data_IF_897905489569
#
_entry.id   IF_897905489569
#
_cell.length_a   1.000
_cell.length_b   1.000
_cell.length_c   1.000
_cell.angle_alpha   90.00
_cell.angle_beta   90.00
_cell.angle_gamma   90.00
#
_symmetry.space_group_name_H-M   'P 1'
#
loop_
_entity.id
_entity.type
_entity.pdbx_description
1 polymer ?
#
# COMPACT_ATOMS: atom_id res chain seq x y z
N UNK A 1 -18.80 -8.99 -23.53
CA UNK A 1 -18.22 -7.82 -24.68
C UNK A 1 -16.90 -8.09 -24.82
N UNK A 2 -16.26 -8.21 -25.41
CA UNK A 2 -14.44 -8.31 -25.81
C UNK A 2 -14.48 -6.64 -25.61
N UNK A 3 -13.67 -6.30 -24.92
CA UNK A 3 -13.11 -5.13 -24.44
C UNK A 3 -12.11 -4.59 -25.49
N UNK A 4 -12.30 -3.80 -26.91
CA UNK A 4 -11.52 -3.30 -27.82
C UNK A 4 -10.45 -2.58 -27.41
N UNK A 5 -8.89 -3.23 -28.10
CA UNK A 5 -8.34 -2.33 -27.31
C UNK A 5 -7.90 -0.71 -27.60
N UNK A 6 -8.33 -0.50 -26.30
CA UNK A 6 -8.37 1.46 -26.04
C UNK A 6 -7.03 1.72 -25.41
N UNK A 7 -5.96 2.98 -26.15
CA UNK A 7 -5.42 3.64 -25.66
C UNK A 7 -6.26 4.45 -24.04
N UNK A 8 -5.98 4.30 -22.71
CA UNK A 8 -6.47 5.12 -21.47
C UNK A 8 -5.85 5.74 -21.57
N UNK A 9 -6.41 7.37 -22.09
CA UNK A 9 -6.23 8.64 -21.66
C UNK A 9 -5.47 8.39 -20.30
N UNK A 10 -4.17 9.80 -19.64
CA UNK A 10 -3.63 10.01 -18.39
C UNK A 10 -4.90 10.20 -17.07
N UNK A 11 -6.25 11.23 -18.08
CA UNK A 11 -7.29 10.89 -16.49
C UNK A 11 -8.87 9.75 -16.49
N UNK A 12 -8.51 9.07 -17.40
CA UNK A 12 -9.25 7.78 -17.51
C UNK A 12 -8.32 6.98 -16.81
N UNK A 13 -6.90 6.73 -16.66
CA UNK A 13 -5.99 6.22 -15.65
C UNK A 13 -6.24 6.77 -14.05
N UNK A 14 -5.87 8.03 -14.19
CA UNK A 14 -6.01 8.81 -13.17
C UNK A 14 -7.67 7.81 -12.06
N UNK A 15 -8.73 8.32 -12.57
CA UNK A 15 -9.83 7.68 -12.89
C UNK A 15 -9.94 6.67 -12.12
N UNK A 16 -9.52 5.51 -12.72
CA UNK A 16 -9.87 3.75 -12.68
C UNK A 16 -8.73 3.96 -11.02
N UNK A 17 -7.60 4.17 -11.01
CA UNK A 17 -6.69 4.25 -10.05
C UNK A 17 -7.41 5.37 -8.64
N UNK A 18 -7.95 6.07 -8.79
CA UNK A 18 -8.64 6.65 -7.52
C UNK A 18 -9.91 5.69 -7.36
N UNK A 19 -10.78 5.26 -8.01
CA UNK A 19 -12.28 4.56 -7.69
C UNK A 19 -11.61 3.19 -7.13
N UNK A 20 -10.65 2.80 -7.57
CA UNK A 20 -10.16 1.29 -7.20
C UNK A 20 -9.35 1.28 -5.49
N UNK A 21 -8.74 2.77 -5.46
CA UNK A 21 -8.14 3.37 -4.16
C UNK A 21 -9.49 3.34 -3.14
N UNK A 22 -10.58 4.04 -3.63
CA UNK A 22 -11.74 3.83 -2.67
C UNK A 22 -12.75 2.68 -2.87
N UNK A 23 -12.58 2.06 -3.68
CA UNK A 23 -13.38 0.41 -3.10
C UNK A 23 -12.39 -0.26 -2.30
N UNK A 24 -11.23 -0.19 -2.28
CA UNK A 24 -10.03 -0.93 -1.53
C UNK A 24 -10.33 -0.45 0.09
N UNK A 25 -10.34 1.30 0.29
CA UNK A 25 -10.70 1.81 1.00
C UNK A 25 -11.98 1.16 1.99
N UNK A 26 -13.28 1.03 1.64
CA UNK A 26 -14.55 0.57 2.09
C UNK A 26 -14.27 -0.88 2.41
N UNK A 27 -13.59 -1.80 1.26
CA UNK A 27 -13.64 -3.29 1.90
C UNK A 27 -12.60 -3.35 3.08
N UNK A 28 -11.55 -2.60 3.31
CA UNK A 28 -10.35 -2.77 4.22
C UNK A 28 -11.27 -2.11 5.74
N UNK A 29 -12.03 -1.27 5.63
CA UNK A 29 -13.08 -0.91 6.71
C UNK A 29 -13.75 -1.97 7.37
N UNK A 30 -14.53 -2.62 6.44
CA UNK A 30 -15.58 -3.98 6.65
C UNK A 30 -14.66 -4.74 7.10
N UNK A 31 -13.49 -5.24 6.84
CA UNK A 31 -13.00 -6.02 7.37
C UNK A 31 -12.52 -5.82 8.68
N UNK A 32 -12.14 -4.51 9.38
CA UNK A 32 -11.68 -4.24 10.23
C UNK A 32 -12.29 -4.30 11.78
N UNK A 33 -13.73 -3.23 11.09
CA UNK A 33 -14.48 -3.47 12.05
C UNK A 33 -15.26 -4.93 12.48
N UNK A 34 -15.31 -5.84 11.53
CA UNK A 34 -15.87 -7.50 11.50
C UNK A 34 -14.81 -8.06 12.61
N UNK A 35 -13.35 -7.16 12.61
CA UNK A 35 -12.48 -8.25 13.58
C UNK A 35 -12.53 -7.75 14.79
N UNK A 36 -13.01 -6.71 14.84
CA UNK A 36 -13.31 -5.70 16.04
C UNK A 36 -14.54 -6.43 17.18
N UNK A 37 -15.35 -6.83 16.23
CA UNK A 37 -16.24 -7.52 16.65
C UNK A 37 -16.06 -9.02 17.01
N UNK A 38 -15.15 -9.37 16.40
CA UNK A 38 -14.92 -10.92 16.75
C UNK A 38 -13.82 -10.84 18.30
N UNK A 39 -13.12 -10.19 18.51
CA UNK A 39 -12.20 -9.97 19.83
C UNK A 39 -13.14 -9.56 21.02
N UNK A 40 -14.25 -8.33 20.80
CA UNK A 40 -15.36 -8.74 21.80
C UNK A 40 -16.59 -9.76 22.24
N UNK A 41 -16.25 -10.46 21.23
CA UNK A 41 -17.46 -11.86 21.57
C UNK A 41 -17.19 -12.50 22.24
N UNK A 42 -16.89 -12.49 23.41
CA UNK A 42 -16.64 -13.35 24.73
C UNK A 42 -16.98 -14.87 24.78
N UNK A 43 -17.85 -14.93 23.65
CA UNK A 43 -18.72 -16.79 23.34
C UNK A 43 -18.77 -16.66 21.60
N UNK A 44 -18.17 -17.93 21.19
CA UNK A 44 -18.47 -18.72 20.13
C UNK A 44 -18.80 -18.49 18.71
N UNK A 45 -18.72 -17.81 18.03
CA UNK A 45 -19.11 -16.92 16.75
C UNK A 45 -20.07 -17.87 16.61
N UNK A 46 -21.56 -17.12 15.97
CA UNK A 46 -22.03 -17.32 15.38
C UNK A 46 -21.77 -17.69 13.81
N UNK A 47 -22.04 -19.21 13.61
CA UNK A 47 -21.79 -19.72 11.77
C UNK A 47 -21.65 -18.81 10.93
N UNK A 48 -22.96 -18.04 11.06
CA UNK A 48 -23.39 -16.59 9.87
C UNK A 48 -22.25 -15.85 10.17
N UNK A 49 -21.60 -14.77 11.26
CA UNK A 49 -20.63 -14.18 10.98
C UNK A 49 -19.25 -14.40 10.37
N UNK A 50 -18.76 -15.36 10.94
CA UNK A 50 -17.93 -16.98 10.13
C UNK A 50 -18.41 -16.36 8.86
N UNK A 51 -18.86 -17.26 8.20
CA UNK A 51 -19.38 -17.47 6.87
C UNK A 51 -19.46 -16.03 5.95
N UNK A 52 -20.12 -14.92 6.27
CA UNK A 52 -20.17 -13.68 5.79
C UNK A 52 -18.94 -13.19 5.47
N UNK A 53 -17.86 -13.14 7.06
CA UNK A 53 -16.57 -12.47 6.59
C UNK A 53 -15.38 -13.53 5.74
N UNK A 54 -15.80 -14.95 5.19
CA UNK A 54 -15.26 -15.50 4.50
C UNK A 54 -15.43 -15.46 3.00
N UNK A 55 -16.65 -15.06 3.02
CA UNK A 55 -17.18 -14.63 1.25
C UNK A 55 -16.50 -13.22 1.32
N UNK A 56 -16.98 -12.44 2.16
CA UNK A 56 -16.35 -10.96 1.85
C UNK A 56 -14.73 -10.80 1.71
N UNK A 57 -13.94 -11.33 2.15
CA UNK A 57 -13.01 -11.62 1.80
C UNK A 57 -12.40 -12.39 0.71
N UNK A 58 -13.52 -13.42 0.15
CA UNK A 58 -13.18 -13.81 -1.06
C UNK A 58 -13.80 -12.89 -2.04
N UNK A 59 -15.02 -12.04 -2.17
CA UNK A 59 -15.54 -11.04 -2.60
C UNK A 59 -14.38 -10.11 -3.66
N UNK A 60 -13.50 -9.38 -2.11
CA UNK A 60 -12.48 -8.75 -2.08
C UNK A 60 -11.60 -8.99 -2.69
N UNK A 61 -10.80 -10.07 -2.62
CA UNK A 61 -10.03 -10.65 -3.04
C UNK A 61 -9.85 -10.82 -5.21
N UNK A 62 -11.24 -11.06 -5.12
CA UNK A 62 -11.71 -11.26 -6.31
C UNK A 62 -11.78 -9.83 -7.29
N UNK A 63 -12.23 -9.00 -6.53
CA UNK A 63 -12.27 -7.92 -7.10
C UNK A 63 -10.99 -7.24 -7.12
N UNK A 64 -9.41 -6.78 -6.46
CA UNK A 64 -8.62 -7.13 -6.63
C UNK A 64 -7.75 -7.30 -7.75
N UNK A 65 -7.66 -8.82 -7.52
CA UNK A 65 -7.66 -9.75 -8.56
C UNK A 65 -7.91 -9.32 -10.03
N UNK A 66 -9.28 -9.07 -10.21
CA UNK A 66 -9.95 -8.68 -12.12
C UNK A 66 -9.58 -7.31 -11.55
N UNK A 67 -8.93 -6.54 -10.90
CA UNK A 67 -9.04 -4.60 -11.43
C UNK A 67 -6.89 -5.11 -11.60
N UNK A 68 -6.47 -5.78 -10.91
CA UNK A 68 -4.78 -6.19 -11.24
C UNK A 68 -4.83 -6.62 -12.76
N UNK A 69 -5.52 -7.90 -12.89
CA UNK A 69 -5.59 -8.30 -14.22
C UNK A 69 -5.79 -7.54 -15.45
N UNK A 70 -7.29 -6.57 -15.42
CA UNK A 70 -7.51 -5.71 -16.54
C UNK A 70 -6.40 -4.93 -16.21
N UNK A 71 -5.78 -4.15 -15.26
CA UNK A 71 -4.18 -3.54 -15.42
C UNK A 71 -3.45 -3.80 -16.30
N UNK A 72 -2.98 -5.20 -16.31
CA UNK A 72 -1.73 -5.84 -16.63
C UNK A 72 -2.26 -6.69 -18.28
N UNK A 73 -3.20 -6.92 -18.59
CA UNK A 73 -3.60 -7.05 -19.43
C UNK A 73 -4.39 -6.56 -20.93
N UNK A 74 -4.82 -5.62 -20.30
CA UNK A 74 -5.89 -4.24 -20.81
C UNK A 74 -5.11 -3.10 -20.82
N UNK A 75 -4.41 -2.09 -19.54
CA UNK A 75 -3.88 -0.96 -19.76
C UNK A 75 -2.04 -0.61 -20.10
N UNK A 76 -1.21 -2.10 -19.08
CA UNK A 76 0.09 -1.71 -19.87
C UNK A 76 0.28 -2.34 -20.71
N UNK A 77 0.33 -2.84 -21.69
CA UNK A 77 0.67 -3.04 -22.73
C UNK A 77 0.39 -2.21 -23.83
N UNK A 78 -0.47 -1.32 -23.69
CA UNK A 78 -0.55 -0.01 -24.19
C UNK A 78 -0.25 1.21 -23.43
N UNK A 79 -0.03 1.20 -22.55
CA UNK A 79 0.55 2.79 -21.61
C UNK A 79 1.93 2.93 -21.41
N UNK A 80 2.37 4.09 -22.37
CA UNK A 80 4.13 3.89 -22.11
C UNK A 80 4.85 4.44 -21.16
N UNK A 81 3.43 4.92 -20.51
CA UNK A 81 3.70 5.52 -18.51
C UNK A 81 4.34 5.27 -17.92
N UNK A 82 5.91 5.18 -17.44
CA UNK A 82 6.46 4.51 -15.99
C UNK A 82 5.39 4.45 -14.60
N UNK A 83 5.13 5.64 -14.38
CA UNK A 83 4.17 6.06 -13.18
C UNK A 83 2.74 5.06 -13.35
N UNK A 84 2.25 4.57 -14.35
CA UNK A 84 1.33 3.63 -14.54
C UNK A 84 1.90 2.11 -13.72
N UNK A 85 2.70 1.97 -14.23
CA UNK A 85 3.48 0.38 -13.55
C UNK A 85 3.81 0.74 -12.55
N UNK A 86 4.08 1.78 -11.81
CA UNK A 86 4.72 1.92 -10.52
C UNK A 86 3.35 1.78 -9.69
N UNK A 87 2.42 3.05 -9.91
CA UNK A 87 0.95 2.78 -9.37
C UNK A 87 0.27 1.53 -8.95
N UNK A 88 1.05 0.44 -10.25
CA UNK A 88 0.49 -0.95 -10.34
C UNK A 88 1.16 -1.51 -9.37
N UNK A 89 1.94 -1.69 -9.35
CA UNK A 89 2.87 -2.54 -8.73
C UNK A 89 2.92 -2.48 -7.30
N UNK A 90 2.63 -0.84 -6.40
CA UNK A 90 2.34 0.06 -6.00
C UNK A 90 0.94 -1.08 -4.81
N UNK A 91 -0.11 -0.90 -5.66
CA UNK A 91 -1.56 -1.26 -5.17
C UNK A 91 -1.46 -2.67 -5.51
N UNK A 92 -0.22 -3.62 -6.15
CA UNK A 92 -0.61 -5.34 -6.15
C UNK A 92 0.18 -5.60 -4.59
N UNK A 93 1.31 -4.74 -4.24
CA UNK A 93 2.32 -4.56 -2.88
C UNK A 93 0.98 -4.31 -1.47
N UNK A 94 0.07 -3.86 -1.58
CA UNK A 94 -0.55 -3.21 -0.22
C UNK A 94 -1.38 -4.61 -0.59
N UNK A 95 -2.08 -4.93 -1.84
CA UNK A 95 -3.30 -5.91 -1.56
C UNK A 95 -2.50 -7.53 -0.95
N UNK A 96 -1.17 -7.47 -1.40
CA UNK A 96 -0.49 -8.49 -0.26
C UNK A 96 -0.53 -8.47 0.98
N UNK A 97 -0.25 -6.89 1.44
CA UNK A 97 -0.10 -6.81 3.01
C UNK A 97 -1.67 -6.95 3.77
N UNK A 98 -2.77 -6.41 2.63
CA UNK A 98 -3.98 -6.64 3.21
C UNK A 98 -4.61 -8.86 3.61
N UNK A 99 -3.79 -8.77 2.29
CA UNK A 99 -4.06 -10.48 2.72
C UNK A 99 -2.96 -11.15 3.81
N UNK A 100 -2.03 -10.66 4.37
CA UNK A 100 -1.30 -10.99 5.15
C UNK A 100 -2.04 -10.49 6.51
N UNK A 101 -2.22 -9.39 6.69
CA UNK A 101 -3.37 -8.60 7.66
C UNK A 101 -4.21 -9.56 8.23
N UNK A 102 -5.04 -10.19 7.17
CA UNK A 102 -6.32 -11.00 7.43
C UNK A 102 -6.23 -12.26 7.29
N UNK A 103 -5.17 -12.72 7.07
CA UNK A 103 -4.50 -14.26 6.89
C UNK A 103 -4.38 -14.31 8.82
N UNK A 104 -4.69 -15.99 8.42
CA UNK A 104 -4.62 -16.31 9.84
C UNK A 104 -2.91 -16.79 9.94
N UNK A 105 -2.32 -16.86 10.97
CA UNK A 105 -0.61 -17.23 11.39
C UNK A 105 0.16 -18.06 10.55
N UNK A 106 -0.64 -19.27 10.23
CA UNK A 106 -0.13 -20.05 9.67
C UNK A 106 -0.14 -20.18 7.55
N UNK A 107 -1.01 -19.27 7.28
CA UNK A 107 -1.14 -18.97 6.36
C UNK A 107 -0.02 -17.90 4.97
N UNK A 108 0.24 -16.76 6.63
CA UNK A 108 1.32 -15.68 5.94
C UNK A 108 2.81 -16.17 5.57
N UNK A 109 3.58 -16.98 6.01
CA UNK A 109 4.64 -17.08 5.97
C UNK A 109 5.01 -16.99 4.15
N UNK A 110 3.95 -17.78 3.47
CA UNK A 110 4.69 -17.74 2.00
C UNK A 110 4.47 -16.22 1.08
N UNK A 111 3.18 -15.11 1.71
CA UNK A 111 3.00 -14.18 0.99
C UNK A 111 3.66 -13.02 1.67
N UNK A 112 4.57 -13.15 2.87
CA UNK A 112 5.48 -12.37 3.79
C UNK A 112 6.81 -11.60 2.62
N UNK A 113 7.54 -13.03 1.94
CA UNK A 113 8.63 -12.32 1.31
C UNK A 113 8.11 -12.16 0.07
N UNK A 114 6.69 -12.33 -0.73
CA UNK A 114 6.07 -11.93 -1.87
C UNK A 114 5.87 -10.45 -1.81
N UNK A 115 5.36 -10.05 -0.74
CA UNK A 115 5.25 -9.00 -0.29
C UNK A 115 6.24 -7.70 -0.12
N UNK A 116 7.40 -8.46 0.37
CA UNK A 116 8.50 -7.58 0.15
C UNK A 116 9.33 -7.41 -0.46
N UNK A 117 9.22 -8.48 -1.41
CA UNK A 117 10.04 -8.15 -2.88
C UNK A 117 9.79 -7.33 -3.36
N UNK A 118 8.35 -7.02 -3.44
CA UNK A 118 7.50 -6.51 -3.98
C UNK A 118 7.73 -4.59 -3.96
N UNK A 119 7.57 -4.35 -2.42
CA UNK A 119 7.68 -3.86 -2.05
C UNK A 119 8.91 -3.02 -2.23
N UNK A 120 10.26 -3.29 -2.23
CA UNK A 120 11.52 -3.27 -2.12
C UNK A 120 11.73 -2.74 -3.46
N UNK A 121 11.35 -3.39 -4.88
CA UNK A 121 11.24 -3.39 -6.13
C UNK A 121 10.65 -2.16 -6.57
N UNK A 122 9.67 -2.18 -6.02
CA UNK A 122 9.15 -1.07 -6.60
C UNK A 122 9.40 0.86 -5.70
N UNK A 123 9.65 0.84 -4.59
CA UNK A 123 10.11 1.76 -4.05
C UNK A 123 11.52 1.88 -4.99
N UNK A 124 12.16 1.04 -5.20
CA UNK A 124 14.00 1.20 -6.07
C UNK A 124 13.34 1.77 -7.71
N UNK A 125 12.53 1.26 -8.01
CA UNK A 125 11.89 1.25 -9.51
C UNK A 125 11.56 3.17 -9.27
N UNK A 126 10.31 3.36 -8.40
CA UNK A 126 10.18 4.89 -7.79
C UNK A 126 11.34 6.12 -7.76
N UNK A 127 12.64 6.01 -7.75
CA UNK A 127 13.75 6.16 -7.51
C UNK A 127 13.90 7.12 -8.90
N UNK A 128 13.24 6.41 -10.33
CA UNK A 128 13.45 7.57 -11.56
C UNK A 128 12.31 8.51 -11.64
N UNK A 129 11.34 9.05 -10.25
CA UNK A 129 10.74 9.78 -10.32
C UNK A 129 11.51 11.38 -9.23
N UNK A 130 10.56 12.12 -9.55
CA UNK A 130 11.30 13.48 -8.30
C UNK A 130 11.51 12.87 -7.06
N UNK A 131 11.93 13.12 -6.18
CA UNK A 131 12.07 12.93 -4.50
C UNK A 131 10.63 13.46 -4.22
N UNK A 132 10.20 14.67 -4.66
CA UNK A 132 9.04 15.45 -4.51
C UNK A 132 7.77 14.69 -4.95
N UNK A 133 7.95 13.62 -6.03
CA UNK A 133 6.75 13.08 -6.67
C UNK A 133 5.96 12.30 -5.46
N UNK A 134 4.70 12.89 -5.22
CA UNK A 134 3.51 12.51 -4.24
C UNK A 134 3.58 10.57 -4.36
N UNK A 135 3.71 9.77 -6.00
CA UNK A 135 3.74 8.75 -6.07
C UNK A 135 4.66 7.91 -5.35
N UNK A 136 6.12 8.46 -5.45
CA UNK A 136 7.44 8.10 -4.85
C UNK A 136 7.29 7.94 -3.05
N UNK A 137 6.88 9.24 -2.75
CA UNK A 137 6.40 9.54 -1.48
C UNK A 137 5.39 8.34 -0.91
N UNK A 138 4.35 7.96 -1.46
CA UNK A 138 3.27 7.17 -0.93
C UNK A 138 3.90 5.62 -0.64
N UNK A 139 4.87 5.50 -2.02
CA UNK A 139 5.52 4.23 -1.90
C UNK A 139 6.92 3.90 -0.83
N UNK A 140 7.17 4.94 -0.89
CA UNK A 140 8.09 4.64 0.64
C UNK A 140 7.77 5.01 1.75
N UNK A 141 6.54 5.93 2.47
CA UNK A 141 6.01 5.41 3.41
C UNK A 141 4.91 4.37 3.34
N UNK A 142 4.63 3.74 2.37
CA UNK A 142 4.32 1.82 2.48
C UNK A 142 5.07 1.09 2.86
N UNK A 143 6.06 1.38 1.88
CA UNK A 143 7.26 0.06 2.17
C UNK A 143 8.25 0.26 3.58
N UNK A 144 8.43 1.20 4.32
CA UNK A 144 8.34 1.65 4.92
C UNK A 144 7.41 0.94 6.53
N UNK A 145 6.53 1.21 6.58
CA UNK A 145 5.12 0.43 7.26
C UNK A 145 4.82 -0.67 7.55
N UNK A 146 5.22 -1.08 6.20
CA UNK A 146 5.39 -2.87 5.54
C UNK A 146 6.40 -3.53 6.64
N UNK A 147 7.28 -2.97 6.18
CA UNK A 147 8.63 -3.34 6.88
C UNK A 147 8.87 -3.39 8.11
N UNK A 148 8.49 -2.53 9.28
CA UNK A 148 8.37 -1.95 10.56
C UNK A 148 6.95 -2.80 11.14
N UNK A 149 5.91 -2.54 10.49
CA UNK A 149 4.80 -3.17 11.08
C UNK A 149 4.43 -4.99 10.98
N UNK A 150 4.94 -4.96 9.58
CA UNK A 150 4.70 -6.85 9.26
C UNK A 150 5.64 -7.59 9.35
N UNK A 151 6.81 -7.35 8.49
CA UNK A 151 7.63 -8.20 8.78
C UNK A 151 8.57 -7.77 9.67
N UNK A 152 8.88 -7.35 10.74
CA UNK A 152 9.21 -6.63 11.98
C UNK A 152 10.47 -6.35 11.50
N UNK A 153 11.29 -5.91 10.51
CA UNK A 153 12.34 -5.74 9.58
C UNK A 153 12.86 -4.08 10.43
N UNK A 154 12.58 -3.66 11.08
CA UNK A 154 12.52 -2.51 11.55
C UNK A 154 13.95 -1.47 10.42
N UNK A 155 14.86 -2.13 11.20
CA UNK A 155 16.20 -1.32 10.43
C UNK A 155 15.97 -1.20 8.91
N UNK A 156 15.32 -2.11 8.14
CA UNK A 156 15.27 -1.82 6.56
C UNK A 156 14.29 -0.47 6.67
N UNK A 157 13.02 -0.53 7.08
CA UNK A 157 11.91 0.74 7.24
C UNK A 157 12.67 1.67 7.41
N UNK A 158 13.40 1.85 8.76
CA UNK A 158 14.11 3.32 8.72
C UNK A 158 15.14 3.87 7.75
N UNK A 159 15.93 3.11 7.24
CA UNK A 159 16.14 3.42 6.31
C UNK A 159 15.88 3.66 4.89
N UNK A 160 14.48 2.95 4.28
CA UNK A 160 13.94 3.54 3.35
C UNK A 160 12.91 4.93 3.82
N UNK A 161 12.53 5.03 4.61
CA UNK A 161 11.90 6.08 4.88
C UNK A 161 13.04 7.57 5.36
N UNK A 162 13.84 7.38 6.16
CA UNK A 162 15.12 7.97 5.78
C UNK A 162 15.87 8.53 4.36
N UNK A 163 15.71 7.76 4.05
CA UNK A 163 16.65 8.03 2.15
C UNK A 163 15.71 8.62 1.59
N UNK A 164 13.97 8.71 1.39
CA UNK A 164 12.89 9.24 1.61
C UNK A 164 12.64 10.10 1.49
N UNK A 165 12.98 10.60 3.03
CA UNK A 165 12.83 11.93 3.62
C UNK A 165 14.02 12.96 3.13
N UNK A 166 15.57 12.45 3.02
CA UNK A 166 16.56 13.54 2.86
C UNK A 166 16.91 13.60 1.42
N UNK A 167 16.05 13.06 0.66
CA UNK A 167 16.12 12.95 -0.91
C UNK A 167 15.17 14.42 -1.06
N UNK A 168 13.79 14.10 -0.28
CA UNK A 168 12.99 15.10 -0.81
C UNK A 168 12.87 16.22 0.06
N UNK A 169 13.73 16.73 0.75
CA UNK A 169 13.50 17.79 1.80
C UNK A 169 14.48 19.51 0.85
N UNK A 170 15.62 18.88 -0.14
CA UNK A 170 16.19 19.85 -0.70
C UNK A 170 15.07 19.94 -1.73
N UNK A 171 14.38 19.90 -2.26
CA UNK A 171 13.44 19.65 -3.42
C UNK A 171 12.14 20.68 -3.36
N UNK A 172 11.87 20.52 -1.89
CA UNK A 172 10.44 21.15 -0.87
C UNK A 172 9.88 22.22 -1.48
N UNK A 173 11.38 23.78 -1.08
CA UNK A 173 10.94 24.49 -1.84
C UNK A 173 10.57 25.06 -2.90
N UNK A 174 10.80 24.56 -4.06
CA UNK A 174 10.55 24.39 -5.66
C UNK A 174 9.18 23.96 -5.63
N UNK A 175 8.44 23.32 -5.19
CA UNK A 175 7.21 23.02 -5.27
C UNK A 175 6.09 23.83 -5.60
N UNK A 176 5.10 23.78 -6.73
CA UNK A 176 4.35 24.46 -7.21
C UNK A 176 3.01 24.35 -5.98
N UNK A 177 2.46 25.56 -5.53
CA UNK A 177 1.49 25.49 -4.44
C UNK A 177 0.38 24.71 -4.09
N UNK A 178 0.11 24.12 -5.57
CA UNK A 178 -0.82 23.19 -5.58
C UNK A 178 -0.12 21.86 -4.85
N UNK A 179 1.05 21.41 -5.26
CA UNK A 179 1.35 20.18 -4.92
C UNK A 179 2.47 20.27 -3.40
N UNK A 180 2.75 21.36 -3.22
CA UNK A 180 3.48 21.96 -1.88
C UNK A 180 2.48 21.29 -0.66
N UNK A 181 1.17 20.94 -0.47
CA UNK A 181 0.28 20.94 0.42
C UNK A 181 0.34 19.41 0.56
N UNK A 182 0.09 18.83 -0.25
CA UNK A 182 0.29 17.37 -0.62
C UNK A 182 1.42 16.26 -0.02
N UNK A 183 2.72 17.00 -0.78
CA UNK A 183 4.30 16.62 -0.39
C UNK A 183 4.22 16.68 0.95
N UNK A 184 3.98 18.07 1.63
CA UNK A 184 4.54 18.43 3.40
C UNK A 184 3.64 18.03 4.20
N UNK A 185 2.14 17.25 3.60
CA UNK A 185 1.71 16.41 4.22
C UNK A 185 2.50 14.84 4.64
N UNK A 186 2.69 14.19 3.31
CA UNK A 186 3.18 13.26 2.86
C UNK A 186 4.67 13.01 4.09
N UNK A 187 5.31 14.14 3.77
CA UNK A 187 6.65 14.64 4.60
C UNK A 187 6.44 14.22 5.78
N UNK A 188 5.54 15.10 6.57
CA UNK A 188 4.85 14.97 8.07
C UNK A 188 4.26 13.76 8.42
N UNK A 189 3.80 12.68 7.93
CA UNK A 189 3.30 11.51 8.40
C UNK A 189 5.00 10.38 8.23
N UNK A 190 5.91 10.42 7.57
CA UNK A 190 6.92 9.90 7.17
C UNK A 190 7.82 10.16 8.70
N UNK A 191 7.73 11.78 8.96
CA UNK A 191 8.55 12.18 10.04
C UNK A 191 8.12 11.14 11.07
N UNK A 192 6.84 11.34 11.11
CA UNK A 192 5.70 11.17 12.54
C UNK A 192 6.32 10.14 13.00
N UNK A 193 6.01 9.19 12.18
CA UNK A 193 6.52 7.43 11.88
C UNK A 193 7.68 7.40 12.23
N UNK A 194 8.98 8.57 11.67
CA UNK A 194 10.23 8.09 12.03
C UNK A 194 10.56 8.52 13.57
N UNK A 195 9.95 9.36 14.08
CA UNK A 195 10.01 9.31 15.33
C UNK A 195 9.25 8.54 16.32
N UNK A 196 8.06 8.27 16.28
CA UNK A 196 7.46 7.19 17.11
C UNK A 196 7.61 5.54 17.08
N UNK A 197 8.93 5.31 15.93
CA UNK A 197 9.50 3.97 16.02
C UNK A 197 10.57 4.41 16.48
N UNK A 198 11.36 5.46 16.46
CA UNK A 198 12.90 5.55 17.00
C UNK A 198 12.69 5.90 18.44
N UNK A 199 12.10 6.22 18.98
CA UNK A 199 11.62 6.31 20.73
C UNK A 199 11.32 4.53 21.17
N UNK A 200 10.61 3.81 19.93
CA UNK A 200 10.32 2.56 20.67
C UNK A 200 10.80 1.41 20.74
N UNK A 201 12.26 1.26 19.54
CA UNK A 201 13.77 0.86 19.66
C UNK A 201 14.46 1.08 20.69
N UNK A 202 14.95 2.51 21.23
CA UNK A 202 15.62 3.12 22.13
C UNK A 202 15.24 2.20 23.66
N UNK A 203 13.82 2.31 23.59
CA UNK A 203 13.73 1.57 25.00
C UNK A 203 13.61 -0.10 24.84
N UNK A 204 13.18 -0.49 23.98
CA UNK A 204 13.81 -2.11 23.84
C UNK A 204 15.30 -2.93 23.68
N UNK A 205 15.57 -1.66 23.33
CA UNK A 205 17.44 -2.33 23.64
C UNK A 205 17.68 -2.25 24.67
N UNK A 206 17.18 -1.02 25.93
CA UNK A 206 17.55 -0.90 27.42
C UNK A 206 17.03 -2.39 28.41
N UNK A 207 15.99 -3.03 27.67
CA UNK A 207 15.27 -3.80 28.46
C UNK A 207 15.92 -5.66 28.35
#
# INVERSE_FOLDING_TARGET
MALQHCEFSPREFLLFCDTFKELRRALRYSLRESRYCEEGSGKGRPALLSAWLARLHSEHSGLISDALDLCRTHILPYSPHPEVALLLDKTQADCLREQIEFSEPGARPPLLPLASALYLRTYEASKALSPVSVLRLEIALNAYLFHCEVVQDRKRGLAIAKEAFDSAIPELDNLPEDQYKEVTSLMGLLRDNLTLFTADYSSSEES
#
